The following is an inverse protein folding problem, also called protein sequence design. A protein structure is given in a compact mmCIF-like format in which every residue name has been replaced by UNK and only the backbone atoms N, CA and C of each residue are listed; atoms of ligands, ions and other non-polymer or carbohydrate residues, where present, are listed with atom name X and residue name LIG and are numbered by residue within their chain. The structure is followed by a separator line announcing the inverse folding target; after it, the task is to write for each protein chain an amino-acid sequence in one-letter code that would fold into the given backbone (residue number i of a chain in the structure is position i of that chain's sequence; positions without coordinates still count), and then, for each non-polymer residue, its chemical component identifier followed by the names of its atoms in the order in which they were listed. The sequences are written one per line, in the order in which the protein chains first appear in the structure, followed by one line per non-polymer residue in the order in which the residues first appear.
data_IF_441945182367
#
_entry.id   IF_441945182367
#
_cell.length_a   1.000
_cell.length_b   1.000
_cell.length_c   1.000
_cell.angle_alpha   90.00
_cell.angle_beta   90.00
_cell.angle_gamma   90.00
#
_symmetry.space_group_name_H-M   'P 1'
#
loop_
_entity.id
_entity.type
_entity.pdbx_description
1 polymer ?
#
# COMPACT_ATOMS: atom_id res chain seq x y z
N UNK A 1 27.95 -25.12 -49.62
CA UNK A 1 27.55 -23.62 -49.36
C UNK A 1 26.37 -23.78 -47.73
N UNK A 2 27.25 -23.36 -47.13
CA UNK A 2 26.30 -23.51 -45.68
C UNK A 2 25.96 -22.01 -45.18
N UNK A 3 24.85 -21.59 -45.16
CA UNK A 3 24.05 -20.31 -45.45
C UNK A 3 24.09 -20.19 -43.63
N UNK A 4 25.00 -19.32 -42.79
CA UNK A 4 24.63 -19.02 -41.73
C UNK A 4 23.41 -18.23 -41.27
N UNK A 5 22.69 -18.59 -39.96
CA UNK A 5 21.79 -17.76 -40.01
C UNK A 5 21.98 -17.01 -38.91
N UNK A 6 22.30 -15.54 -39.43
CA UNK A 6 22.25 -14.73 -38.16
C UNK A 6 20.97 -14.18 -37.56
N UNK A 7 21.09 -14.76 -36.38
CA UNK A 7 20.55 -14.11 -34.98
C UNK A 7 19.89 -13.06 -34.75
N UNK A 8 20.05 -12.10 -35.34
CA UNK A 8 19.85 -10.69 -35.43
C UNK A 8 18.25 -10.75 -34.09
N UNK A 9 18.52 -11.22 -33.13
CA UNK A 9 17.77 -10.80 -31.58
C UNK A 9 18.07 -9.31 -31.52
N UNK A 10 16.93 -8.18 -32.35
CA UNK A 10 16.53 -6.86 -32.19
C UNK A 10 16.14 -6.71 -30.62
N UNK A 11 16.71 -6.25 -29.80
CA UNK A 11 16.80 -6.06 -28.46
C UNK A 11 15.61 -4.72 -28.81
N UNK A 12 14.61 -4.95 -28.10
CA UNK A 12 13.36 -3.85 -28.32
C UNK A 12 14.09 -2.78 -27.66
N UNK A 13 14.22 -1.77 -28.25
CA UNK A 13 14.88 -0.13 -27.99
C UNK A 13 13.44 -0.04 -27.08
N UNK A 14 13.46 0.30 -25.59
CA UNK A 14 12.88 0.42 -24.57
C UNK A 14 12.34 1.99 -25.11
N UNK A 15 11.15 2.06 -25.73
CA UNK A 15 10.68 3.89 -26.05
C UNK A 15 9.87 3.85 -25.05
N UNK A 16 9.94 5.38 -24.69
CA UNK A 16 9.02 6.15 -23.31
C UNK A 16 9.48 7.13 -22.78
N UNK A 17 9.03 8.54 -22.19
CA UNK A 17 9.49 8.95 -21.76
C UNK A 17 10.81 8.71 -20.13
N UNK A 18 10.51 7.26 -19.94
CA UNK A 18 10.95 6.69 -19.19
C UNK A 18 11.91 5.69 -19.71
N UNK A 19 12.45 5.60 -20.72
CA UNK A 19 13.58 4.79 -21.25
C UNK A 19 14.64 4.78 -20.64
N UNK A 20 15.62 3.90 -20.41
CA UNK A 20 16.62 3.68 -19.87
C UNK A 20 16.96 3.57 -18.36
N UNK A 21 15.61 3.89 -17.46
CA UNK A 21 15.73 4.14 -16.11
C UNK A 21 15.30 3.10 -15.52
N UNK A 22 15.71 2.50 -14.83
CA UNK A 22 15.40 2.01 -13.66
C UNK A 22 14.93 1.99 -12.32
N UNK A 23 13.53 1.50 -12.12
CA UNK A 23 12.89 1.73 -11.09
C UNK A 23 12.74 0.92 -10.16
N UNK A 24 12.84 1.08 -9.01
CA UNK A 24 12.73 -0.09 -7.89
C UNK A 24 11.15 0.38 -7.36
N UNK A 25 10.07 -0.22 -7.52
CA UNK A 25 8.83 -0.26 -6.76
C UNK A 25 9.05 -1.72 -5.28
N UNK A 26 8.42 -0.50 -4.15
CA UNK A 26 8.47 -1.13 -3.07
C UNK A 26 7.64 -1.78 -2.40
N UNK A 27 6.29 -1.50 -3.10
CA UNK A 27 5.25 -1.49 -2.74
C UNK A 27 4.79 -3.31 -2.59
N UNK A 28 3.85 -3.97 -1.60
CA UNK A 28 3.45 -5.25 -1.86
C UNK A 28 3.12 -5.67 -2.90
N UNK A 29 3.41 -6.73 -3.35
CA UNK A 29 3.03 -7.77 -4.30
C UNK A 29 1.31 -7.63 -4.89
N UNK A 30 0.78 -7.31 -4.13
CA UNK A 30 -0.66 -7.73 -4.53
C UNK A 30 -1.06 -5.95 -5.20
N UNK A 31 -0.55 -5.05 -4.47
CA UNK A 31 -0.71 -3.50 -4.77
C UNK A 31 0.24 -3.21 -5.56
N UNK A 32 1.49 -3.64 -6.34
CA UNK A 32 2.29 -3.23 -7.21
C UNK A 32 2.20 -2.92 -9.00
N UNK A 33 1.18 -4.33 -9.05
CA UNK A 33 0.73 -4.58 -10.75
C UNK A 33 0.65 -3.52 -11.50
N UNK A 34 -0.48 -2.35 -11.02
CA UNK A 34 -0.92 -1.47 -11.84
C UNK A 34 -0.24 -0.41 -11.92
N UNK A 35 0.79 0.11 -11.29
CA UNK A 35 1.81 1.02 -11.28
C UNK A 35 2.75 0.46 -11.94
N UNK A 36 4.08 -0.70 -11.58
CA UNK A 36 4.69 -1.32 -12.56
C UNK A 36 3.99 -1.18 -13.69
N UNK A 37 2.78 -1.64 -14.57
CA UNK A 37 2.24 -1.86 -15.70
C UNK A 37 2.61 -0.61 -16.23
N UNK A 38 2.17 0.58 -15.92
CA UNK A 38 2.22 2.10 -16.34
C UNK A 38 3.74 2.44 -16.30
N UNK A 39 4.52 2.11 -15.39
CA UNK A 39 6.01 2.81 -15.86
C UNK A 39 6.90 1.89 -16.51
N UNK A 40 6.15 0.61 -16.67
CA UNK A 40 6.75 -0.34 -18.04
C UNK A 40 6.18 0.03 -19.58
N UNK A 41 4.93 0.43 -19.61
CA UNK A 41 4.65 1.17 -20.75
C UNK A 41 5.23 2.42 -20.89
N UNK A 42 5.89 3.15 -20.22
CA UNK A 42 6.66 4.07 -20.64
C UNK A 42 7.98 4.22 -20.48
N UNK A 43 8.35 2.64 -20.91
CA UNK A 43 9.76 2.06 -21.49
C UNK A 43 10.79 1.61 -19.76
N UNK A 44 9.97 2.02 -18.85
CA UNK A 44 11.12 2.09 -17.66
C UNK A 44 11.28 0.53 -17.35
N UNK A 45 12.59 0.27 -17.05
CA UNK A 45 12.91 -1.03 -16.27
C UNK A 45 12.22 -1.34 -14.76
N UNK A 46 11.65 -1.86 -14.69
CA UNK A 46 10.92 -2.12 -13.75
C UNK A 46 11.80 -3.48 -12.16
N UNK A 47 12.37 -3.10 -11.36
CA UNK A 47 12.73 -4.11 -10.24
C UNK A 47 11.84 -3.82 -9.38
N UNK A 48 11.14 -5.23 -8.76
CA UNK A 48 9.57 -5.04 -7.95
C UNK A 48 10.65 -5.65 -6.56
N UNK A 49 10.45 -5.24 -5.52
CA UNK A 49 11.24 -5.69 -4.22
C UNK A 49 10.33 -5.23 -3.14
N UNK A 50 9.22 -6.34 -3.03
CA UNK A 50 8.08 -5.50 -1.57
C UNK A 50 8.85 -5.77 -0.33
N UNK A 51 8.60 -4.63 0.52
CA UNK A 51 9.22 -4.21 1.70
C UNK A 51 8.27 -4.47 2.68
N UNK A 52 6.99 -4.81 2.26
CA UNK A 52 5.68 -4.73 2.98
C UNK A 52 4.88 -5.85 2.76
N UNK A 53 4.74 -6.66 3.74
CA UNK A 53 3.77 -7.94 3.48
C UNK A 53 2.49 -7.68 4.56
N UNK A 54 1.12 -8.10 3.47
CA UNK A 54 0.31 -7.99 4.58
C UNK A 54 -0.02 -9.76 4.35
N UNK A 55 0.02 -10.26 5.63
CA UNK A 55 -0.21 -11.35 6.57
C UNK A 55 -1.59 -11.64 7.33
N UNK A 56 -1.30 -12.93 7.83
CA UNK A 56 -2.57 -13.33 8.73
C UNK A 56 -2.68 -13.09 9.86
N UNK A 57 -3.37 -12.61 10.55
CA UNK A 57 -2.92 -11.67 12.14
C UNK A 57 -2.47 -12.98 12.88
N UNK A 58 -1.70 -12.86 13.93
CA UNK A 58 -1.18 -13.94 14.87
C UNK A 58 -1.87 -14.67 15.61
N UNK A 59 -3.22 -14.38 16.21
CA UNK A 59 -4.38 -14.99 16.66
C UNK A 59 -5.57 -14.46 15.66
N UNK A 60 -5.96 -15.21 14.96
CA UNK A 60 -7.20 -15.48 14.00
C UNK A 60 -8.40 -15.74 14.51
N UNK A 61 -8.14 -16.42 15.98
CA UNK A 61 -9.28 -16.63 16.74
C UNK A 61 -10.23 -15.17 17.21
N UNK A 62 -9.83 -14.19 17.11
CA UNK A 62 -10.75 -13.81 17.94
C UNK A 62 -11.60 -13.07 16.38
N UNK A 63 -10.98 -12.77 15.33
CA UNK A 63 -11.36 -12.41 14.28
C UNK A 63 -12.52 -13.38 13.79
N UNK A 64 -12.48 -15.20 13.86
CA UNK A 64 -13.13 -15.99 13.53
C UNK A 64 -14.35 -15.65 14.36
N UNK A 65 -14.63 -15.82 15.71
CA UNK A 65 -15.49 -15.27 16.69
C UNK A 65 -16.53 -14.08 16.55
N UNK A 66 -15.92 -13.19 15.91
CA UNK A 66 -16.30 -12.17 15.48
C UNK A 66 -17.04 -12.56 14.14
N UNK A 67 -16.60 -13.21 13.02
CA UNK A 67 -17.09 -13.84 11.66
C UNK A 67 -18.43 -14.28 12.19
N UNK A 68 -18.86 -15.63 12.97
CA UNK A 68 -19.58 -16.21 13.25
C UNK A 68 -20.79 -15.60 14.47
N UNK A 69 -20.34 -14.50 14.80
CA UNK A 69 -21.78 -14.14 15.38
C UNK A 69 -21.70 -12.43 14.85
N UNK A 70 -21.44 -12.33 13.41
CA UNK A 70 -21.64 -11.33 12.41
C UNK A 70 -22.76 -10.52 12.24
N UNK A 71 -24.14 -11.15 12.10
CA UNK A 71 -25.52 -10.76 12.51
C UNK A 71 -25.52 -10.57 13.79
N UNK A 72 -24.89 -10.65 15.13
CA UNK A 72 -24.85 -9.55 16.37
C UNK A 72 -24.44 -8.44 16.17
N UNK A 73 -23.77 -7.68 15.01
CA UNK A 73 -23.33 -6.27 15.17
C UNK A 73 -24.24 -5.54 14.23
N UNK A 74 -24.66 -4.10 14.94
CA UNK A 74 -25.42 -3.35 13.91
C UNK A 74 -24.36 -2.69 12.65
N UNK A 75 -23.57 -2.50 12.97
CA UNK A 75 -22.34 -1.82 12.22
C UNK A 75 -20.55 -2.18 12.08
N UNK A 76 -20.53 -2.41 11.09
CA UNK A 76 -19.34 -3.08 10.08
C UNK A 76 -18.22 -2.38 9.71
N UNK A 77 -17.66 -1.53 10.74
CA UNK A 77 -16.24 -0.46 10.15
C UNK A 77 -14.86 -1.14 9.51
N UNK A 78 -14.96 -0.91 8.48
CA UNK A 78 -13.71 -1.22 7.03
C UNK A 78 -12.77 -0.07 7.37
N UNK A 79 -11.42 -0.20 8.06
CA UNK A 79 -10.60 0.70 7.92
C UNK A 79 -9.54 0.86 6.96
N UNK A 80 -9.45 -0.20 6.40
CA UNK A 80 -8.57 -0.85 4.77
C UNK A 80 -9.02 -0.78 3.73
N UNK A 81 -8.76 -1.37 2.83
CA UNK A 81 -8.67 -2.01 1.27
C UNK A 81 -8.43 -3.49 1.94
N UNK A 82 -7.31 -3.95 2.52
CA UNK A 82 -6.53 -5.18 3.45
C UNK A 82 -7.77 -5.68 4.16
N UNK A 83 -7.96 -4.60 4.90
CA UNK A 83 -9.39 -5.39 6.01
C UNK A 83 -10.58 -5.85 5.11
N UNK A 84 -10.82 -5.36 4.31
CA UNK A 84 -11.99 -5.80 2.96
C UNK A 84 -11.52 -6.93 2.76
N UNK A 85 -10.72 -7.22 2.10
CA UNK A 85 -10.51 -8.35 1.61
C UNK A 85 -10.00 -9.73 1.91
N UNK A 86 -9.23 -9.19 3.49
CA UNK A 86 -9.59 -10.59 4.38
C UNK A 86 -10.90 -10.81 4.55
N UNK A 87 -11.54 -10.03 5.28
CA UNK A 87 -12.91 -9.93 6.29
C UNK A 87 -13.80 -10.84 5.06
N UNK A 88 -13.90 -10.15 3.51
CA UNK A 88 -14.63 -10.74 2.82
C UNK A 88 -14.64 -11.97 2.49
N UNK A 89 -13.34 -12.32 2.31
CA UNK A 89 -12.69 -13.79 1.70
C UNK A 89 -13.37 -15.25 3.14
N UNK A 90 -12.92 -14.72 3.90
CA UNK A 90 -13.25 -15.05 5.11
C UNK A 90 -14.99 -15.05 5.14
N UNK A 91 -15.41 -13.92 5.05
CA UNK A 91 -16.93 -14.71 5.68
C UNK A 91 -17.78 -14.89 4.23
N UNK A 92 -17.79 -14.64 3.28
CA UNK A 92 -18.53 -14.85 1.64
C UNK A 92 -17.51 -16.33 1.30
N UNK A 93 -16.90 -16.80 1.90
CA UNK A 93 -16.53 -18.29 1.78
C UNK A 93 -17.07 -19.44 3.05
N UNK A 94 -17.70 -19.06 4.36
CA UNK A 94 -18.22 -19.91 4.52
C UNK A 94 -19.89 -19.19 5.26
N UNK A 95 -20.01 -18.05 5.26
CA UNK A 95 -21.28 -17.68 5.84
C UNK A 95 -21.54 -16.20 4.51
N UNK A 96 -23.17 -16.11 4.29
CA UNK A 96 -23.50 -14.69 3.76
C UNK A 96 -23.47 -13.62 4.69
N UNK A 97 -23.33 -12.29 4.20
CA UNK A 97 -23.16 -10.85 4.98
C UNK A 97 -24.46 -10.83 5.87
N UNK A 98 -24.40 -10.93 6.80
CA UNK A 98 -26.54 -10.34 7.44
C UNK A 98 -26.75 -9.22 6.74
N UNK A 99 -27.66 -8.86 6.60
CA UNK A 99 -28.91 -7.91 5.84
C UNK A 99 -28.86 -6.67 6.96
N UNK A 100 -28.57 -7.10 8.01
CA UNK A 100 -28.95 -5.99 9.11
C UNK A 100 -27.33 -5.61 9.56
N UNK A 101 -26.28 -5.62 9.47
CA UNK A 101 -24.93 -5.36 9.57
C UNK A 101 -24.62 -4.29 8.81
N UNK A 102 -24.75 -3.13 8.72
CA UNK A 102 -24.50 -1.83 8.36
C UNK A 102 -22.82 -2.13 7.97
N UNK A 103 -22.13 -1.65 6.81
CA UNK A 103 -21.03 -1.39 6.00
C UNK A 103 -20.86 0.20 6.55
N UNK A 104 -19.44 0.36 7.07
CA UNK A 104 -18.85 1.78 7.14
C UNK A 104 -17.38 1.65 6.41
N UNK A 105 -17.08 2.37 5.38
CA UNK A 105 -15.97 2.30 5.13
C UNK A 105 -15.10 3.92 5.63
N UNK A 106 -13.91 3.42 6.11
CA UNK A 106 -13.22 4.74 6.49
C UNK A 106 -12.57 5.81 5.12
N UNK A 107 -13.03 5.44 3.48
CA UNK A 107 -12.52 6.45 2.34
C UNK A 107 -12.77 5.36 1.69
N UNK A 108 -12.83 6.35 0.08
CA UNK A 108 -12.82 5.47 -1.08
C UNK A 108 -12.30 4.23 -1.76
N UNK A 109 -10.96 3.93 -1.09
CA UNK A 109 -10.15 2.62 -1.72
C UNK A 109 -10.82 1.79 -0.96
N UNK A 110 -11.16 1.77 0.48
CA UNK A 110 -11.83 0.88 1.24
C UNK A 110 -13.32 0.91 0.73
N UNK A 111 -14.30 1.48 0.08
CA UNK A 111 -15.44 2.20 -1.04
C UNK A 111 -15.46 0.72 -1.49
N UNK A 112 -14.01 1.27 -3.07
CA UNK A 112 -14.27 0.81 -3.92
C UNK A 112 -13.83 -1.09 -3.75
N UNK A 113 -12.95 -1.37 -3.17
CA UNK A 113 -13.12 -2.20 -2.51
C UNK A 113 -14.08 -3.55 -2.32
N UNK A 114 -15.00 -3.20 -0.93
CA UNK A 114 -16.24 -3.54 -0.88
C UNK A 114 -17.22 -3.35 -1.74
N UNK A 115 -16.91 -2.83 -2.60
CA UNK A 115 -17.88 -2.73 -3.77
C UNK A 115 -17.86 -4.09 -5.22
N UNK A 116 -16.20 -4.12 -5.64
CA UNK A 116 -15.40 -5.13 -6.06
C UNK A 116 -16.15 -6.63 -5.27
N UNK A 117 -16.60 -6.75 -4.12
CA UNK A 117 -17.32 -7.61 -3.50
C UNK A 117 -18.89 -7.68 -3.52
N UNK A 118 -19.32 -7.17 -4.35
CA UNK A 118 -20.75 -6.66 -4.20
C UNK A 118 -21.27 -6.06 -3.03
N UNK A 119 -20.23 -5.52 -2.11
CA UNK A 119 -20.97 -5.15 -0.52
C UNK A 119 -20.56 -3.47 -0.61
N UNK A 120 -21.11 -2.99 -1.08
CA UNK A 120 -21.25 -1.43 -1.27
C UNK A 120 -21.59 -0.71 0.46
N UNK A 121 -20.51 0.15 0.57
CA UNK A 121 -20.35 0.81 2.08
C UNK A 121 -21.98 1.69 2.02
N UNK A 122 -22.40 1.59 3.39
CA UNK A 122 -23.62 1.81 3.54
C UNK A 122 -23.36 3.50 4.33
N UNK A 123 -22.46 4.02 4.85
CA UNK A 123 -21.64 4.97 5.68
C UNK A 123 -20.59 5.11 4.84
N UNK A 124 -20.06 6.02 4.19
CA UNK A 124 -18.91 6.56 3.65
C UNK A 124 -19.16 8.48 3.40
N UNK A 125 -18.01 8.76 4.31
CA UNK A 125 -17.44 10.13 4.19
C UNK A 125 -17.93 10.53 2.81
N UNK A 126 -17.90 11.67 2.67
CA UNK A 126 -18.08 12.12 1.44
C UNK A 126 -17.20 13.07 0.52
N UNK A 127 -16.08 13.45 1.62
CA UNK A 127 -14.92 14.69 0.98
C UNK A 127 -13.79 13.75 1.74
N UNK A 128 -13.69 13.90 3.25
CA UNK A 128 -12.25 13.51 3.70
C UNK A 128 -12.46 12.34 3.76
N UNK A 129 -11.17 11.59 3.72
CA UNK A 129 -11.15 9.78 4.26
C UNK A 129 -10.49 9.52 5.66
N UNK A 130 -10.71 9.64 6.55
CA UNK A 130 -9.67 10.12 8.01
C UNK A 130 -11.06 9.35 8.91
N UNK A 131 -10.74 9.48 10.31
CA UNK A 131 -11.19 8.51 11.61
C UNK A 131 -12.86 9.63 11.86
N UNK A 132 -11.91 11.23 11.71
CA UNK A 132 -12.46 12.17 12.23
C UNK A 132 -14.14 12.37 10.83
N UNK A 133 -13.82 12.00 9.72
CA UNK A 133 -14.85 12.31 8.82
C UNK A 133 -15.84 11.69 8.59
N UNK A 134 -14.96 10.05 8.87
CA UNK A 134 -16.28 9.05 9.64
C UNK A 134 -17.28 9.27 10.92
N UNK A 135 -16.73 9.64 11.38
CA UNK A 135 -17.04 9.68 12.98
C UNK A 135 -18.16 11.18 12.81
N UNK A 136 -17.75 12.24 11.92
CA UNK A 136 -18.96 13.16 11.67
C UNK A 136 -20.23 12.40 11.12
N UNK A 137 -20.51 11.35 10.48
CA UNK A 137 -21.96 10.87 9.45
C UNK A 137 -22.39 10.81 10.65
N UNK A 138 -23.95 11.02 10.27
CA UNK A 138 -25.14 10.90 11.36
C UNK A 138 -25.20 9.45 11.71
N UNK A 139 -24.99 9.02 10.92
CA UNK A 139 -25.38 7.01 11.55
C UNK A 139 -23.79 6.97 12.50
N UNK A 140 -22.80 7.42 12.61
CA UNK A 140 -21.61 7.43 13.49
C UNK A 140 -21.54 8.27 14.73
N UNK A 141 -22.90 9.33 14.83
CA UNK A 141 -23.25 10.35 15.61
C UNK A 141 -24.34 9.20 16.57
N UNK A 142 -24.99 8.42 16.33
CA UNK A 142 -25.99 8.18 17.22
C UNK A 142 -25.99 6.72 17.54
N UNK A 143 -25.08 6.03 18.23
CA UNK A 143 -24.37 4.59 17.93
C UNK A 143 -24.77 4.33 19.56
N UNK A 144 -25.54 5.38 20.55
CA UNK A 144 -25.58 4.60 21.73
C UNK A 144 -26.43 2.98 21.68
N UNK A 145 -25.65 2.13 22.63
CA UNK A 145 -26.11 0.78 23.13
C UNK A 145 -25.44 0.39 21.64
N UNK A 146 -25.49 0.14 20.67
CA UNK A 146 -25.27 -0.34 19.00
C UNK A 146 -23.73 -0.87 19.01
N UNK A 147 -23.80 -2.16 18.93
CA UNK A 147 -22.54 -2.90 18.70
C UNK A 147 -21.77 -2.67 17.62
N UNK A 148 -20.20 -2.31 17.82
CA UNK A 148 -19.82 -1.97 16.67
C UNK A 148 -18.71 -2.42 16.21
N UNK A 149 -18.21 -3.49 15.27
CA UNK A 149 -17.12 -4.10 15.02
C UNK A 149 -16.14 -2.80 14.19
N UNK A 150 -14.68 -2.84 15.05
CA UNK A 150 -14.43 -2.22 13.70
C UNK A 150 -12.86 -3.63 12.88
N UNK A 151 -12.84 -4.18 11.61
CA UNK A 151 -11.70 -4.13 11.29
C UNK A 151 -10.81 -3.78 11.09
N UNK A 152 -9.52 -3.98 11.30
CA UNK A 152 -8.50 -3.62 11.17
C UNK A 152 -7.12 -4.45 11.13
N UNK A 153 -5.93 -3.61 10.87
CA UNK A 153 -4.72 -4.56 10.99
C UNK A 153 -4.08 -4.50 12.61
N UNK A 154 -3.19 -5.47 12.91
CA UNK A 154 -2.82 -4.88 14.25
C UNK A 154 -2.23 -3.85 14.46
N UNK A 155 -2.67 -3.02 15.37
CA UNK A 155 -2.17 -1.85 16.04
C UNK A 155 -3.00 -0.46 15.12
N UNK A 156 -2.82 0.45 15.61
CA UNK A 156 -3.23 1.77 14.63
C UNK A 156 -4.39 2.73 15.81
N UNK A 157 -4.54 4.03 15.34
CA UNK A 157 -5.76 4.78 15.89
C UNK A 157 -6.41 4.38 16.49
N UNK A 158 -6.86 4.84 18.32
CA UNK A 158 -7.64 4.20 19.14
C UNK A 158 -8.60 5.47 18.59
N UNK A 159 -8.96 6.36 18.39
CA UNK A 159 -9.79 7.54 17.96
C UNK A 159 -10.88 7.34 17.73
N UNK A 160 -11.08 6.04 16.80
CA UNK A 160 -12.36 5.74 16.17
C UNK A 160 -13.14 4.75 17.20
N UNK A 161 -12.21 4.60 18.25
CA UNK A 161 -13.02 2.86 18.52
C UNK A 161 -13.40 3.66 19.74
N UNK A 162 -12.21 4.39 20.67
CA UNK A 162 -12.66 5.22 21.31
C UNK A 162 -13.59 6.59 21.64
N UNK A 163 -13.66 7.29 20.57
CA UNK A 163 -15.24 8.13 19.95
C UNK A 163 -16.61 7.15 20.30
N UNK A 164 -16.48 6.01 19.73
CA UNK A 164 -17.53 5.50 19.62
C UNK A 164 -18.13 5.09 21.21
N UNK A 165 -17.16 4.37 21.94
CA UNK A 165 -17.56 4.08 22.67
C UNK A 165 -17.73 5.56 24.14
N UNK A 166 -17.24 6.62 23.91
CA UNK A 166 -17.84 7.40 24.32
C UNK A 166 -19.37 8.37 23.89
N UNK A 167 -19.42 7.90 22.27
CA UNK A 167 -20.99 7.83 22.55
C UNK A 167 -21.68 6.71 22.97
N UNK A 168 -21.39 5.66 23.43
CA UNK A 168 -22.01 4.61 24.41
C UNK A 168 -22.07 3.83 23.02
N UNK A 169 -21.47 3.63 22.26
CA UNK A 169 -21.28 1.87 21.70
C UNK A 169 -20.50 1.10 22.21
N UNK A 170 -20.88 0.10 22.28
CA UNK A 170 -20.21 -1.37 22.17
C UNK A 170 -18.97 -1.75 21.31
N UNK A 171 -18.18 -1.38 21.44
CA UNK A 171 -17.24 -1.81 20.04
C UNK A 171 -16.38 -2.59 20.51
N UNK A 172 -16.17 -3.69 19.54
CA UNK A 172 -15.55 -4.83 18.87
C UNK A 172 -14.20 -4.82 18.17
N UNK A 173 -12.73 -4.85 18.57
CA UNK A 173 -11.73 -5.06 17.44
C UNK A 173 -11.72 -5.78 16.59
N UNK A 174 -11.54 -6.14 15.71
CA UNK A 174 -11.04 -7.71 14.64
C UNK A 174 -9.53 -7.09 14.10
N UNK A 175 -8.81 -7.81 14.58
CA UNK A 175 -7.48 -7.76 13.94
C UNK A 175 -7.83 -8.97 12.34
N UNK A 176 -8.03 -8.42 11.46
CA UNK A 176 -7.88 -8.88 10.14
C UNK A 176 -6.69 -9.59 9.32
N UNK A 177 -5.76 -8.63 9.68
CA UNK A 177 -4.58 -8.84 8.92
C UNK A 177 -3.27 -8.35 9.98
N UNK A 178 -2.27 -8.53 9.68
CA UNK A 178 -0.80 -7.52 10.04
C UNK A 178 0.22 -7.63 9.81
N UNK A 179 0.90 -6.56 9.54
CA UNK A 179 2.08 -6.27 8.37
C UNK A 179 3.02 -6.52 8.86
N UNK A 180 4.32 -7.46 7.75
CA UNK A 180 5.02 -8.16 7.97
C UNK A 180 6.31 -7.19 7.45
N UNK A 181 7.33 -7.37 7.68
CA UNK A 181 8.35 -7.75 6.95
C UNK A 181 8.35 -9.14 5.93
N UNK A 182 8.96 -8.96 4.83
CA UNK A 182 8.68 -10.43 3.65
C UNK A 182 10.09 -10.68 4.11
N UNK A 183 10.21 -11.97 4.82
CA UNK A 183 11.52 -12.65 4.73
C UNK A 183 12.29 -13.39 2.93
N UNK A 184 12.88 -12.29 2.51
CA UNK A 184 13.58 -12.61 1.04
C UNK A 184 14.98 -12.39 1.06
N UNK A 185 15.52 -13.20 -0.21
CA UNK A 185 16.63 -12.94 -0.32
C UNK A 185 16.95 -11.45 -1.39
N UNK A 186 17.67 -10.99 -0.45
CA UNK A 186 17.96 -9.48 -0.82
C UNK A 186 19.42 -9.72 -2.14
N UNK A 187 20.01 -10.61 -2.75
CA UNK A 187 20.57 -11.29 -3.31
C UNK A 187 20.02 -10.25 -4.82
N UNK A 188 19.22 -10.71 -5.50
CA UNK A 188 19.22 -9.77 -6.96
C UNK A 188 19.23 -8.38 -6.66
N UNK A 189 18.27 -7.62 -5.83
CA UNK A 189 18.43 -6.09 -5.44
C UNK A 189 19.63 -6.30 -5.25
N UNK A 190 20.95 -6.64 -4.40
CA UNK A 190 22.13 -6.18 -4.49
C UNK A 190 23.18 -6.50 -5.33
N UNK A 191 22.36 -7.35 -6.32
CA UNK A 191 23.15 -7.16 -7.58
C UNK A 191 22.72 -6.23 -8.63
N UNK A 192 21.54 -5.80 -8.80
CA UNK A 192 20.65 -4.98 -9.22
C UNK A 192 21.15 -3.24 -8.88
N UNK A 193 21.58 -2.79 -7.67
CA UNK A 193 22.30 -2.05 -7.46
C UNK A 193 23.44 -1.98 -7.77
N UNK A 194 24.62 -3.15 -7.81
CA UNK A 194 26.02 -3.41 -7.79
C UNK A 194 26.03 -2.75 -9.49
N UNK A 195 25.34 -3.24 -10.26
CA UNK A 195 25.19 -3.00 -11.97
C UNK A 195 24.61 -1.95 -11.90
N UNK A 196 24.27 -1.26 -10.96
CA UNK A 196 23.75 0.47 -11.76
C UNK A 196 22.28 0.53 -12.17
N UNK A 197 21.35 -1.08 -12.02
CA UNK A 197 20.54 -0.60 -12.73
C UNK A 197 19.05 -0.36 -12.04
N UNK A 198 19.53 0.21 -10.77
CA UNK A 198 18.45 1.29 -10.02
C UNK A 198 18.74 2.94 -9.90
N UNK A 199 18.10 3.40 -10.85
CA UNK A 199 18.14 5.01 -10.77
C UNK A 199 17.28 5.36 -10.05
N UNK A 200 15.92 5.04 -9.80
CA UNK A 200 14.74 5.68 -9.05
C UNK A 200 14.53 4.90 -7.86
N UNK A 201 14.10 4.72 -6.53
CA UNK A 201 13.15 4.16 -5.72
C UNK A 201 11.99 4.52 -5.38
N UNK A 202 10.90 4.15 -5.37
CA UNK A 202 9.41 4.51 -4.64
C UNK A 202 9.34 4.35 -3.56
N UNK A 203 8.97 4.99 -3.13
CA UNK A 203 8.36 5.03 -1.65
C UNK A 203 7.13 5.34 -1.33
N UNK A 204 5.84 4.55 -1.07
CA UNK A 204 4.67 5.27 -0.37
C UNK A 204 4.41 5.11 0.92
N UNK A 205 4.99 4.14 1.86
CA UNK A 205 5.42 4.34 3.40
C UNK A 205 5.93 4.87 4.13
N UNK A 206 6.17 5.63 5.33
CA UNK A 206 7.73 5.65 5.98
C UNK A 206 8.03 4.31 6.74
N UNK A 207 7.14 3.41 6.97
CA UNK A 207 7.29 1.76 7.28
C UNK A 207 7.95 1.31 6.46
N UNK A 208 7.63 1.38 5.54
CA UNK A 208 8.18 0.60 3.83
C UNK A 208 9.53 1.26 3.54
N UNK A 209 9.85 2.75 3.79
CA UNK A 209 11.24 2.69 3.36
C UNK A 209 12.12 2.51 4.98
N UNK A 210 12.01 2.55 6.47
CA UNK A 210 12.50 1.88 7.15
C UNK A 210 12.91 0.19 6.89
N UNK A 211 11.60 -0.56 6.39
CA UNK A 211 12.04 -1.95 5.95
C UNK A 211 12.97 -2.18 4.90
N UNK A 212 12.85 -1.13 4.15
CA UNK A 212 14.06 -1.12 2.97
C UNK A 212 15.17 -1.16 3.47
N UNK A 213 15.43 0.09 4.54
CA UNK A 213 16.77 0.02 5.20
C UNK A 213 17.10 -0.79 5.85
N UNK A 214 16.30 -1.56 6.79
CA UNK A 214 16.79 -2.31 7.41
C UNK A 214 17.14 -3.89 6.63
N UNK A 215 16.50 -4.38 5.59
CA UNK A 215 16.40 -5.35 4.76
C UNK A 215 17.83 -5.44 3.84
N UNK A 216 18.62 -4.57 3.56
CA UNK A 216 19.32 -4.16 2.53
C UNK A 216 20.69 -4.26 3.29
N UNK A 217 20.77 -4.44 4.54
CA UNK A 217 22.20 -4.27 5.26
C UNK A 217 23.23 -3.08 5.34
N UNK A 218 24.28 -3.56 5.67
CA UNK A 218 25.14 -2.20 5.48
C UNK A 218 25.61 -1.96 3.81
N UNK A 219 25.77 -2.72 3.33
CA UNK A 219 26.25 -2.86 1.99
C UNK A 219 24.51 -1.97 1.04
N UNK A 220 24.08 -2.41 1.24
CA UNK A 220 23.05 -2.08 0.68
C UNK A 220 22.41 -0.51 1.06
N UNK A 221 22.37 -0.22 2.34
CA UNK A 221 22.49 1.26 2.86
C UNK A 221 23.58 2.40 2.12
N UNK A 222 24.24 1.82 1.60
CA UNK A 222 25.28 2.89 0.46
C UNK A 222 24.95 2.95 -0.59
N UNK A 223 24.34 1.90 -1.58
CA UNK A 223 23.73 2.56 -2.47
C UNK A 223 22.23 3.35 -2.25
N UNK A 224 21.26 2.72 -1.45
CA UNK A 224 20.62 3.33 -0.79
C UNK A 224 20.55 5.38 -0.92
N UNK A 225 21.19 5.45 0.00
CA UNK A 225 21.79 6.86 0.24
C UNK A 225 21.99 7.69 -0.92
N UNK A 226 22.60 6.67 -1.95
CA UNK A 226 22.84 7.59 -3.31
C UNK A 226 21.90 7.48 -4.06
N UNK A 227 21.08 6.76 -3.96
CA UNK A 227 19.50 6.81 -4.98
C UNK A 227 18.91 7.59 -4.76
N UNK A 228 18.17 8.32 -5.67
CA UNK A 228 17.18 9.01 -5.97
C UNK A 228 16.19 8.87 -5.42
N UNK A 229 15.05 9.41 -4.76
CA UNK A 229 13.84 8.19 -3.90
C UNK A 229 12.72 9.69 -4.71
N UNK A 230 11.41 9.01 -4.83
CA UNK A 230 9.96 8.91 -5.09
C UNK A 230 9.06 8.81 -4.09
N UNK A 231 8.98 9.74 -3.18
CA UNK A 231 8.21 9.72 -2.32
C UNK A 231 6.57 9.86 -2.08
N UNK A 232 5.79 9.12 -1.38
CA UNK A 232 4.46 9.78 -1.41
C UNK A 232 3.74 10.70 -0.41
N UNK A 233 5.19 11.17 0.25
CA UNK A 233 4.23 12.17 1.19
C UNK A 233 5.72 12.75 1.76
N UNK A 234 5.56 13.86 2.33
CA UNK A 234 6.85 15.37 2.84
C UNK A 234 7.16 14.46 4.35
N UNK A 235 6.51 13.47 5.06
CA UNK A 235 7.52 12.71 5.92
C UNK A 235 7.93 11.68 5.80
N UNK A 236 7.56 11.26 4.34
CA UNK A 236 8.53 10.19 4.09
C UNK A 236 9.92 10.84 3.65
N UNK A 237 10.00 11.97 2.89
CA UNK A 237 10.65 12.95 2.74
C UNK A 237 12.05 13.19 3.92
N UNK A 238 11.13 13.16 4.82
CA UNK A 238 12.07 13.93 6.43
C UNK A 238 12.49 12.15 7.12
N UNK A 239 12.43 11.40 6.86
CA UNK A 239 12.13 9.81 7.35
C UNK A 239 13.57 9.68 6.16
N UNK A 240 13.63 9.88 4.94
CA UNK A 240 14.71 9.84 4.43
C UNK A 240 16.16 10.47 4.55
N UNK A 241 15.54 11.54 5.18
CA UNK A 241 16.71 12.51 5.43
C UNK A 241 17.20 11.69 6.83
N UNK A 242 16.17 11.86 7.70
CA UNK A 242 16.76 10.94 9.21
C UNK A 242 17.76 9.86 9.02
N UNK A 243 17.15 9.15 7.91
CA UNK A 243 18.01 7.81 7.37
C UNK A 243 19.33 8.06 7.01
N UNK A 244 19.49 9.31 6.80
CA UNK A 244 20.80 9.45 5.57
C UNK A 244 21.19 9.69 4.30
N UNK A 245 19.76 9.89 3.66
CA UNK A 245 20.05 9.48 1.94
C UNK A 245 20.34 11.33 1.63
N UNK A 246 21.06 11.12 0.41
CA UNK A 246 21.71 12.48 0.00
C UNK A 246 21.24 12.34 -1.13
N UNK A 247 20.73 11.68 -2.12
CA UNK A 247 20.16 11.95 -3.40
C UNK A 247 19.11 12.77 -3.42
N UNK A 248 18.55 12.67 -4.80
CA UNK A 248 17.71 13.88 -4.60
C UNK A 248 16.26 12.99 -4.10
N UNK A 249 15.02 13.58 -3.30
CA UNK A 249 13.81 13.09 -3.10
C UNK A 249 13.34 14.39 -3.80
N UNK A 250 12.10 13.23 -4.75
CA UNK A 250 10.61 13.80 -5.31
C UNK A 250 9.65 13.42 -4.62
N UNK A 251 8.75 14.49 -3.79
CA UNK A 251 7.12 14.36 -3.22
C UNK A 251 6.13 14.13 -4.31
N UNK A 252 5.55 13.12 -4.27
CA UNK A 252 4.50 13.41 -4.69
C UNK A 252 3.25 13.77 -4.20
N UNK A 253 2.52 13.97 -4.89
CA UNK A 253 0.91 15.04 -4.37
C UNK A 253 0.37 14.20 -3.26
N UNK A 254 0.36 12.76 -3.71
CA UNK A 254 0.19 11.74 -2.51
C UNK A 254 0.60 10.43 -3.00
N UNK A 255 0.21 9.20 -2.35
CA UNK A 255 0.61 7.82 -2.90
C UNK A 255 0.05 7.27 -3.95
N UNK A 256 -1.12 7.92 -4.53
CA UNK A 256 -1.71 7.06 -5.73
C UNK A 256 -0.67 6.82 -6.71
N UNK A 257 -1.06 5.79 -7.89
CA UNK A 257 -0.54 5.34 -8.77
C UNK A 257 0.27 6.63 -9.48
N UNK A 258 -1.59 7.76 -10.31
CA UNK A 258 -1.32 8.99 -11.00
C UNK A 258 -0.30 9.51 -10.37
N UNK A 259 -0.09 10.33 -9.19
CA UNK A 259 1.09 11.16 -8.76
C UNK A 259 2.09 10.81 -8.27
N UNK A 260 2.31 9.46 -8.01
CA UNK A 260 3.80 8.74 -8.06
C UNK A 260 4.51 8.47 -9.68
N UNK A 261 3.54 8.31 -10.81
CA UNK A 261 4.24 8.54 -11.91
C UNK A 261 4.65 9.91 -12.55
N UNK A 262 3.81 10.86 -12.39
CA UNK A 262 3.85 12.18 -12.13
C UNK A 262 5.42 12.61 -11.85
N UNK A 263 5.50 12.20 -10.52
CA UNK A 263 6.53 12.60 -9.61
C UNK A 263 7.65 11.12 -10.37
N UNK A 264 7.89 10.56 -10.85
CA UNK A 264 8.75 9.65 -11.17
C UNK A 264 9.52 10.57 -12.81
N UNK A 265 8.58 11.09 -13.54
CA UNK A 265 8.52 12.06 -14.46
C UNK A 265 9.14 13.64 -14.09
N UNK A 266 8.63 14.06 -13.16
CA UNK A 266 10.04 15.37 -12.92
C UNK A 266 11.08 15.03 -12.34
N UNK A 267 11.13 13.61 -11.60
CA UNK A 267 12.75 13.35 -10.86
C UNK A 267 13.74 13.19 -12.11
N UNK A 268 13.12 11.91 -13.14
CA UNK A 268 13.55 11.76 -14.42
C UNK A 268 14.10 12.70 -15.22
N UNK A 269 13.03 13.83 -15.62
CA UNK A 269 13.95 14.95 -16.10
C UNK A 269 14.87 15.69 -15.92
N UNK A 270 14.87 16.12 -14.31
CA UNK A 270 15.86 16.43 -13.71
C UNK A 270 17.36 15.56 -13.68
N UNK A 271 17.08 14.29 -13.72
CA UNK A 271 18.41 13.46 -13.57
C UNK A 271 18.62 13.33 -14.96
N UNK A 272 18.18 13.62 -16.15
CA UNK A 272 18.77 13.52 -17.61
C UNK A 272 19.26 15.10 -17.44
N UNK A 273 18.86 15.97 -16.94
CA UNK A 273 19.23 17.28 -17.63
C UNK A 273 20.60 18.05 -16.47
N UNK A 274 20.62 16.83 -15.48
CA UNK A 274 22.17 17.23 -14.54
C UNK A 274 23.12 16.08 -15.29
N UNK A 275 23.07 15.07 -15.92
CA UNK A 275 23.62 13.90 -16.61
C UNK A 275 24.52 13.99 -18.24
N UNK A 276 23.51 15.24 -18.77
CA UNK A 276 24.45 16.00 -19.98
C UNK A 276 25.56 16.75 -20.02
#
# INVERSE_FOLDING_TARGET
MTASADDNTVVDEAHGPLAGLGILVTRPAAQAEPFCTALTAEGASVIRFPVLEILAPSDPTNLREVLDRLADFDIAVFISPNAVQRVLNLALAEHSWPATTKIAAIGNRTAQELKGFGRPADILPPRRFDSEALLAQEAMQDVAGKRVVIFRGDGGRELLGDTLKARGAEVTFAEAYRRGRPEGDTGELMYAFSRGQIGVITITSGEGLRNLYEMVGKLGRMWLRKTPLVVGSERIAEIAQELGFKAAVETAEDPTDAAMLAAVHRLGERLRANGA
#
